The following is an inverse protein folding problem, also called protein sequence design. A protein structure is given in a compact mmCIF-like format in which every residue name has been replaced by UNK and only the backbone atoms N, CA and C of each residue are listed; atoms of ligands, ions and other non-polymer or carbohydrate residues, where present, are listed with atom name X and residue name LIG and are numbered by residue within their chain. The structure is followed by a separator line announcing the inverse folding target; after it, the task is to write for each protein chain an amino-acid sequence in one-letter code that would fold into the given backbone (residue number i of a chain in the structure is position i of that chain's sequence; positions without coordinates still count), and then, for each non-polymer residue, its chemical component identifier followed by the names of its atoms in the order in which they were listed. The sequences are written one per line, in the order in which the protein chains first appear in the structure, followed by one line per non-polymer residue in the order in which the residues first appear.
data_IF_384469224094
#
_entry.id   IF_384469224094
#
_cell.length_a   1.000
_cell.length_b   1.000
_cell.length_c   1.000
_cell.angle_alpha   90.00
_cell.angle_beta   90.00
_cell.angle_gamma   90.00
#
_symmetry.space_group_name_H-M   'P 1'
#
loop_
_entity.id
_entity.type
_entity.pdbx_description
1 polymer ?
#
# COMPACT_ATOMS: atom_id res chain seq x y z
N UNK A 1 -29.11 22.11 -4.63
CA UNK A 1 -28.87 20.92 -3.25
C UNK A 1 -28.49 19.84 -4.14
N UNK A 2 -29.82 18.84 -4.80
CA UNK A 2 -29.42 17.65 -5.46
C UNK A 2 -28.49 17.49 -6.82
N UNK A 3 -28.03 18.48 -7.44
CA UNK A 3 -27.48 18.93 -8.26
C UNK A 3 -25.94 19.03 -8.15
N UNK A 4 -25.79 18.98 -6.67
CA UNK A 4 -24.27 19.45 -6.47
C UNK A 4 -23.55 18.30 -5.46
N UNK A 5 -24.62 17.13 -4.56
CA UNK A 5 -24.60 16.01 -4.28
C UNK A 5 -24.56 15.15 -5.40
N UNK A 6 -25.06 14.96 -6.61
CA UNK A 6 -24.85 14.53 -7.91
C UNK A 6 -23.15 14.82 -8.15
N UNK A 7 -23.05 16.12 -8.45
CA UNK A 7 -21.44 16.39 -8.84
C UNK A 7 -20.84 15.70 -7.97
N UNK A 8 -20.75 15.82 -6.50
CA UNK A 8 -19.99 14.96 -5.51
C UNK A 8 -19.55 13.75 -5.59
N UNK A 9 -20.76 13.08 -6.13
CA UNK A 9 -20.94 11.54 -6.04
C UNK A 9 -19.96 11.29 -7.54
N UNK A 10 -20.45 11.88 -8.82
CA UNK A 10 -19.41 11.68 -10.17
C UNK A 10 -17.97 11.99 -8.93
N UNK A 11 -17.05 12.90 -8.65
CA UNK A 11 -15.95 13.03 -8.47
C UNK A 11 -15.08 11.93 -7.54
N UNK A 12 -16.24 11.47 -6.86
CA UNK A 12 -16.08 10.02 -5.58
C UNK A 12 -15.84 8.99 -6.67
N UNK A 13 -17.13 8.58 -7.63
CA UNK A 13 -17.14 7.30 -7.95
C UNK A 13 -15.99 6.18 -8.05
N UNK A 14 -15.22 6.94 -8.72
CA UNK A 14 -14.16 5.91 -8.94
C UNK A 14 -13.45 5.60 -7.64
N UNK A 15 -13.28 6.50 -6.45
CA UNK A 15 -12.95 5.84 -5.23
C UNK A 15 -13.50 5.03 -4.53
N UNK A 16 -15.00 5.27 -4.28
CA UNK A 16 -16.24 4.14 -3.98
C UNK A 16 -15.73 2.86 -4.43
N UNK A 17 -15.74 2.62 -5.82
CA UNK A 17 -15.83 1.68 -6.79
C UNK A 17 -14.73 0.56 -6.29
N UNK A 18 -13.20 1.10 -5.79
CA UNK A 18 -11.97 0.60 -5.93
C UNK A 18 -11.52 0.15 -4.38
N UNK A 19 -12.67 1.14 -3.25
CA UNK A 19 -12.15 1.09 -2.04
C UNK A 19 -13.38 -0.33 -1.57
N UNK A 20 -14.82 -0.68 -2.40
CA UNK A 20 -15.92 -1.65 -2.39
C UNK A 20 -14.90 -2.80 -3.01
N UNK A 21 -13.96 -2.70 -3.98
CA UNK A 21 -14.18 -3.92 -4.95
C UNK A 21 -12.69 -4.22 -3.76
N UNK A 22 -12.07 -3.76 -2.69
CA UNK A 22 -11.05 -4.26 -1.77
C UNK A 22 -11.27 -4.79 -0.94
N UNK A 23 -12.67 -4.07 -0.89
CA UNK A 23 -13.20 -5.03 0.94
C UNK A 23 -13.77 -6.23 0.48
N UNK A 24 -14.19 -6.32 -1.27
CA UNK A 24 -14.96 -7.89 -1.73
C UNK A 24 -14.25 -8.53 -1.91
N UNK A 25 -12.45 -7.95 -2.40
CA UNK A 25 -11.34 -8.98 -2.40
C UNK A 25 -10.65 -9.25 -0.91
N UNK A 26 -10.81 -8.51 -0.48
CA UNK A 26 -10.63 -8.96 1.23
C UNK A 26 -11.13 -10.11 1.55
N UNK A 27 -12.39 -10.53 1.52
CA UNK A 27 -13.03 -11.46 2.13
C UNK A 27 -12.56 -12.51 1.65
N UNK A 28 -12.13 -12.81 0.25
CA UNK A 28 -11.70 -13.69 -0.27
C UNK A 28 -10.51 -14.30 0.21
N UNK A 29 -9.46 -13.08 0.67
CA UNK A 29 -8.31 -13.26 1.40
C UNK A 29 -8.60 -14.40 2.58
N UNK A 30 -9.69 -13.80 3.28
CA UNK A 30 -9.67 -14.39 4.19
C UNK A 30 -10.20 -15.84 3.96
N UNK A 31 -11.12 -15.96 2.99
CA UNK A 31 -11.67 -17.34 3.06
C UNK A 31 -10.45 -18.36 2.80
N UNK A 32 -9.39 -17.85 1.47
CA UNK A 32 -8.49 -18.33 0.94
C UNK A 32 -7.22 -19.14 2.17
N UNK A 33 -7.64 -18.21 2.91
CA UNK A 33 -6.79 -18.37 4.39
C UNK A 33 -4.72 -18.02 3.86
N UNK A 34 -5.00 -17.10 2.96
CA UNK A 34 -3.78 -16.59 3.26
C UNK A 34 -2.94 -15.70 3.67
N UNK A 35 -3.69 -15.05 5.21
CA UNK A 35 -3.26 -14.85 6.31
C UNK A 35 -2.49 -15.60 7.15
N UNK A 36 -2.70 -17.08 7.30
CA UNK A 36 -2.35 -18.45 7.85
C UNK A 36 -0.84 -18.86 7.27
N UNK A 37 -0.97 -18.57 5.52
CA UNK A 37 -0.02 -19.04 4.67
C UNK A 37 1.30 -17.95 5.02
N UNK A 38 0.97 -16.73 4.96
CA UNK A 38 1.87 -15.77 5.45
C UNK A 38 2.44 -15.93 6.95
N UNK A 39 1.40 -16.39 7.87
CA UNK A 39 1.79 -16.48 8.99
C UNK A 39 3.11 -17.86 9.00
N UNK A 40 2.97 -18.41 8.83
CA UNK A 40 3.61 -19.82 8.77
C UNK A 40 4.64 -19.70 8.03
N UNK A 41 5.60 -18.78 6.78
CA UNK A 41 6.38 -18.42 6.21
C UNK A 41 7.11 -17.54 7.38
N UNK A 42 6.13 -16.84 8.01
CA UNK A 42 6.80 -15.69 8.86
C UNK A 42 7.55 -16.58 10.53
N UNK A 43 7.07 -17.74 11.19
CA UNK A 43 6.92 -18.33 12.46
C UNK A 43 8.47 -19.03 12.39
N UNK A 44 9.08 -19.37 10.41
CA UNK A 44 10.47 -20.10 10.10
C UNK A 44 11.46 -19.00 9.95
N UNK A 45 10.85 -17.29 10.17
CA UNK A 45 11.74 -16.05 9.75
C UNK A 45 11.37 -14.89 11.38
N UNK A 46 13.00 -14.82 11.61
CA UNK A 46 13.22 -13.57 12.31
C UNK A 46 12.71 -12.01 11.59
N UNK A 47 11.82 -12.05 10.90
CA UNK A 47 11.26 -10.62 10.38
C UNK A 47 9.98 -10.35 11.06
N UNK A 48 10.21 -8.71 11.08
CA UNK A 48 9.21 -8.35 12.25
C UNK A 48 8.09 -8.35 10.76
N UNK A 49 6.85 -8.11 11.59
CA UNK A 49 5.38 -8.29 10.91
C UNK A 49 5.37 -7.01 10.27
N UNK A 50 5.86 -5.86 10.71
CA UNK A 50 6.55 -4.13 9.88
C UNK A 50 6.46 -4.51 8.56
N UNK A 51 7.86 -5.28 8.45
CA UNK A 51 8.49 -5.07 7.47
C UNK A 51 7.86 -6.15 6.43
N UNK A 52 7.14 -7.01 6.87
CA UNK A 52 6.60 -7.90 6.02
C UNK A 52 5.26 -7.39 5.48
N UNK A 53 4.35 -6.74 6.40
CA UNK A 53 3.40 -5.57 5.86
C UNK A 53 3.74 -4.72 4.47
N UNK A 54 4.85 -3.94 4.78
CA UNK A 54 5.46 -2.99 4.10
C UNK A 54 6.23 -3.76 2.79
N UNK A 55 6.71 -4.79 2.78
CA UNK A 55 7.15 -5.36 1.64
C UNK A 55 5.69 -6.22 0.93
N UNK A 56 5.11 -6.73 1.33
CA UNK A 56 3.77 -7.19 0.70
C UNK A 56 3.22 -6.15 0.14
N UNK A 57 3.26 -5.10 0.88
CA UNK A 57 2.21 -3.71 0.14
C UNK A 57 3.13 -3.17 -1.52
N UNK A 58 4.50 -3.03 -1.29
CA UNK A 58 5.66 -2.96 -1.88
C UNK A 58 5.13 -3.61 -3.57
N UNK A 59 5.56 -5.00 -2.91
CA UNK A 59 5.55 -5.92 -4.12
C UNK A 59 4.08 -5.67 -5.11
N UNK A 60 2.55 -5.21 -4.16
CA UNK A 60 1.48 -4.97 -4.73
C UNK A 60 1.61 -3.87 -5.29
N UNK A 61 2.46 -2.57 -5.05
CA UNK A 61 2.95 -1.49 -5.59
C UNK A 61 3.03 -1.48 -6.80
N UNK A 62 4.13 -2.19 -6.88
CA UNK A 62 5.26 -2.30 -8.27
C UNK A 62 4.12 -3.45 -9.31
N UNK A 63 3.26 -4.16 -8.92
CA UNK A 63 2.45 -5.11 -9.49
C UNK A 63 1.22 -4.06 -10.59
N UNK A 64 0.80 -3.57 -9.10
CA UNK A 64 -0.59 -2.65 -10.02
C UNK A 64 -0.55 -1.45 -9.81
N UNK A 65 0.59 -0.67 -9.99
CA UNK A 65 1.16 1.15 -10.25
C UNK A 65 -0.26 1.72 -9.49
N UNK A 66 -0.71 1.54 -8.68
CA UNK A 66 -1.56 2.59 -7.90
C UNK A 66 -2.04 2.35 -6.42
N UNK A 67 -1.32 3.24 -5.90
CA UNK A 67 -0.95 3.54 -4.40
C UNK A 67 -2.40 2.99 -3.68
N UNK A 68 -3.70 3.74 -3.91
CA UNK A 68 -4.64 3.29 -3.05
C UNK A 68 -4.99 1.98 -3.26
N UNK A 69 -5.23 1.28 -4.57
CA UNK A 69 -5.20 -0.20 -5.00
C UNK A 69 -4.11 -0.66 -3.97
N UNK A 70 -2.89 -0.62 -3.82
CA UNK A 70 -2.09 -1.75 -3.04
C UNK A 70 -2.70 -1.43 -1.85
N UNK A 71 -2.36 0.02 -1.39
CA UNK A 71 -2.63 -0.28 0.48
C UNK A 71 -3.92 -1.33 0.62
N UNK A 72 -5.01 -0.71 0.27
CA UNK A 72 -6.24 -1.75 0.40
C UNK A 72 -6.59 -3.17 0.17
N UNK A 73 -5.57 -3.77 -1.11
CA UNK A 73 -5.23 -5.02 -1.19
C UNK A 73 -4.51 -5.35 -0.12
N UNK A 74 -3.43 -4.99 0.20
CA UNK A 74 -2.55 -5.08 1.54
C UNK A 74 -3.09 -5.57 2.52
N UNK A 75 -4.10 -4.47 2.84
CA UNK A 75 -4.93 -4.07 4.36
C UNK A 75 -5.58 -5.40 4.32
N UNK A 76 -6.18 -5.78 3.18
CA UNK A 76 -6.86 -7.98 3.48
C UNK A 76 -6.08 -8.61 3.62
N UNK A 77 -4.90 -8.51 3.16
CA UNK A 77 -3.69 -9.58 3.47
C UNK A 77 -3.14 -9.52 4.66
N UNK A 78 -2.81 -8.37 5.57
CA UNK A 78 -1.97 -8.08 6.79
C UNK A 78 -2.88 -7.73 7.81
N UNK A 79 -3.87 -7.44 7.44
CA UNK A 79 -4.95 -7.18 8.41
C UNK A 79 -4.79 -8.46 9.94
N UNK A 80 -5.28 -9.96 8.91
CA UNK A 80 -5.60 -11.30 9.65
C UNK A 80 -3.87 -11.41 10.51
N UNK A 81 -2.77 -10.63 10.40
CA UNK A 81 -1.44 -10.90 10.89
C UNK A 81 -1.49 -10.21 12.21
N UNK A 82 -2.28 -9.06 12.67
CA UNK A 82 -2.31 -8.17 13.44
C UNK A 82 -2.83 -9.37 14.89
N UNK A 83 -3.91 -10.14 14.81
CA UNK A 83 -3.64 -10.87 16.11
C UNK A 83 -3.31 -11.87 16.43
N UNK A 84 -2.52 -12.43 15.08
CA UNK A 84 -1.83 -13.22 14.97
C UNK A 84 -0.03 -13.25 16.13
N UNK A 85 0.11 -12.32 15.34
CA UNK A 85 1.65 -11.30 15.83
C UNK A 85 1.17 -10.36 17.01
N UNK A 86 0.07 -10.43 17.99
CA UNK A 86 0.18 -9.09 19.14
C UNK A 86 0.26 -7.48 18.10
N UNK A 87 0.59 -7.75 17.07
CA UNK A 87 1.35 -6.13 16.34
C UNK A 87 0.32 -4.88 16.98
N UNK A 88 0.16 -3.71 17.16
CA UNK A 88 -0.13 -2.40 17.28
C UNK A 88 -0.75 -2.23 15.77
N UNK A 89 -2.53 -2.09 15.73
CA UNK A 89 -3.07 -2.22 14.57
C UNK A 89 -2.69 -0.71 13.41
N UNK A 90 -2.21 0.60 14.45
CA UNK A 90 -1.91 1.47 14.16
C UNK A 90 -1.11 1.47 12.94
N UNK A 91 0.23 0.69 13.59
CA UNK A 91 1.54 0.80 13.34
C UNK A 91 1.82 -0.15 11.68
N UNK A 92 1.12 -1.20 11.97
CA UNK A 92 0.43 -1.68 10.90
C UNK A 92 -0.39 -1.22 9.56
N UNK A 93 -0.96 -0.38 9.89
CA UNK A 93 -1.58 0.59 8.92
C UNK A 93 -0.59 1.71 8.47
N UNK A 94 0.01 2.52 9.33
CA UNK A 94 1.38 3.27 9.04
C UNK A 94 2.34 2.28 8.38
N UNK A 95 2.56 0.92 8.47
CA UNK A 95 3.79 0.20 7.63
C UNK A 95 3.15 -0.28 6.40
N UNK A 96 1.73 0.00 6.15
CA UNK A 96 1.41 -0.91 4.79
C UNK A 96 1.31 0.55 4.00
N UNK A 97 0.72 1.80 4.70
CA UNK A 97 0.29 3.22 3.75
C UNK A 97 1.82 3.46 3.88
N UNK A 98 3.10 3.53 4.08
CA UNK A 98 4.56 4.01 3.67
C UNK A 98 4.84 2.92 2.37
N UNK A 99 4.71 1.47 2.71
CA UNK A 99 5.26 0.55 1.40
C UNK A 99 3.88 0.84 0.12
N UNK A 100 2.89 1.22 0.71
CA UNK A 100 2.39 1.68 -0.78
C UNK A 100 2.90 2.59 -2.00
N UNK A 101 3.53 3.55 -1.16
CA UNK A 101 4.33 5.07 -2.00
C UNK A 101 6.10 3.94 -2.24
N UNK A 102 6.28 3.15 -2.41
CA UNK A 102 7.86 2.39 -2.46
C UNK A 102 8.57 3.12 -4.28
N UNK A 103 7.48 2.46 -4.90
CA UNK A 103 8.31 2.92 -6.22
C UNK A 103 7.35 2.85 -7.34
N UNK A 104 7.17 3.56 -8.32
CA UNK A 104 6.12 4.30 -9.56
C UNK A 104 7.07 3.86 -10.54
N UNK A 105 6.14 2.76 -11.70
CA UNK A 105 7.01 2.19 -12.61
C UNK A 105 5.62 2.78 -13.45
N UNK A 106 5.99 2.31 -14.79
CA UNK A 106 5.35 2.81 -15.88
C UNK A 106 3.89 2.19 -16.22
N UNK A 107 3.25 1.57 -15.20
CA UNK A 107 2.00 1.12 -15.26
C UNK A 107 1.27 2.16 -13.96
N UNK A 108 1.82 2.66 -13.65
CA UNK A 108 1.43 4.04 -12.61
C UNK A 108 0.94 5.13 -13.27
N UNK A 109 -0.30 5.79 -13.44
CA UNK A 109 -0.65 7.28 -13.91
C UNK A 109 0.06 8.08 -13.44
N UNK A 110 0.67 8.35 -12.14
CA UNK A 110 1.40 9.26 -11.47
C UNK A 110 2.98 9.52 -12.14
N UNK A 111 3.50 8.00 -12.28
CA UNK A 111 4.47 8.37 -13.25
C UNK A 111 4.44 9.14 -15.04
N UNK A 112 3.47 8.42 -15.44
CA UNK A 112 3.10 9.55 -16.71
C UNK A 112 2.86 11.18 -16.86
N UNK A 113 1.79 11.33 -15.66
CA UNK A 113 1.50 12.80 -15.16
C UNK A 113 3.42 13.38 -14.55
N UNK A 114 3.66 12.85 -14.03
CA UNK A 114 5.58 13.54 -13.98
C UNK A 114 6.60 13.90 -15.22
N UNK A 115 6.54 13.06 -15.56
CA UNK A 115 7.14 12.60 -16.91
C UNK A 115 6.69 13.79 -18.07
N UNK A 116 5.19 14.09 -18.08
CA UNK A 116 4.64 14.89 -19.26
C UNK A 116 4.67 16.21 -18.64
N UNK A 117 4.13 15.99 -17.18
CA UNK A 117 4.21 17.89 -16.95
C UNK A 117 5.82 18.50 -16.84
N UNK A 118 6.34 17.74 -16.38
CA UNK A 118 8.19 18.18 -16.33
C UNK A 118 8.86 17.97 -17.61
N UNK A 119 8.06 17.33 -19.03
CA UNK A 119 8.84 16.91 -20.35
C UNK A 119 10.33 16.50 -19.85
N UNK A 120 10.80 15.89 -18.89
CA UNK A 120 11.72 14.71 -18.59
C UNK A 120 11.59 13.14 -19.50
N UNK A 121 12.68 12.77 -19.74
CA UNK A 121 12.94 11.21 -19.73
C UNK A 121 12.48 10.42 -18.92
N UNK A 122 12.29 9.25 -19.43
CA UNK A 122 11.85 7.79 -18.68
C UNK A 122 12.82 7.88 -17.46
N UNK A 123 14.10 7.40 -17.99
CA UNK A 123 15.26 7.44 -16.81
C UNK A 123 15.07 8.23 -16.10
N UNK A 124 15.22 9.79 -16.14
CA UNK A 124 15.31 11.07 -15.45
C UNK A 124 14.09 10.98 -14.21
N UNK A 125 12.56 10.29 -14.91
CA UNK A 125 11.30 10.12 -13.72
C UNK A 125 11.79 8.94 -13.05
N UNK A 126 12.27 8.17 -13.66
CA UNK A 126 12.67 7.01 -12.32
C UNK A 126 13.75 7.54 -11.38
N UNK A 127 14.53 8.14 -11.92
CA UNK A 127 15.87 8.98 -10.71
C UNK A 127 15.21 10.00 -9.97
N UNK A 128 14.21 10.22 -10.65
CA UNK A 128 13.39 11.51 -9.40
C UNK A 128 12.27 11.57 -8.92
N UNK A 129 11.48 11.29 -9.67
CA UNK A 129 10.18 10.95 -9.30
C UNK A 129 9.70 9.33 -8.30
N UNK A 130 10.56 8.45 -8.86
CA UNK A 130 10.64 7.02 -8.21
C UNK A 130 11.41 6.97 -7.30
N UNK A 131 12.78 7.38 -7.31
CA UNK A 131 13.75 7.83 -6.07
C UNK A 131 13.06 8.37 -5.33
N UNK A 132 12.41 9.38 -5.22
CA UNK A 132 11.59 10.11 -4.26
C UNK A 132 10.45 9.77 -3.65
N UNK A 133 10.12 8.52 -4.02
CA UNK A 133 8.75 7.87 -3.63
C UNK A 133 9.27 6.58 -2.65
N UNK A 134 10.32 6.17 -3.26
CA UNK A 134 11.15 4.48 -2.44
C UNK A 134 11.61 5.57 -1.08
N UNK A 135 13.05 6.63 -1.49
CA UNK A 135 12.69 7.34 0.08
C UNK A 135 12.04 7.37 0.89
N UNK A 136 10.86 8.24 0.17
CA UNK A 136 9.54 8.23 1.47
C UNK A 136 9.58 7.53 2.17
N UNK A 137 8.99 5.71 1.32
CA UNK A 137 8.49 4.67 1.40
C UNK A 137 9.30 3.89 2.83
N UNK A 138 10.85 3.82 2.08
CA UNK A 138 11.65 3.48 3.48
C UNK A 138 12.02 4.09 4.58
N UNK A 139 11.83 5.76 4.42
CA UNK A 139 11.60 6.52 5.92
C UNK A 139 10.72 6.65 6.53
N UNK A 140 9.30 6.46 5.55
CA UNK A 140 8.39 5.64 6.72
C UNK A 140 8.86 4.68 7.14
N UNK A 141 8.87 3.93 6.48
CA UNK A 141 9.38 2.47 7.47
C UNK A 141 10.23 2.53 8.50
N UNK A 142 11.14 3.32 8.61
CA UNK A 142 11.91 3.24 9.59
C UNK A 142 11.61 4.18 10.55
N UNK A 143 10.83 5.04 10.13
CA UNK A 143 9.95 5.72 11.53
C UNK A 143 8.91 4.95 12.12
N UNK A 144 8.30 4.14 11.40
CA UNK A 144 7.27 3.29 11.84
C UNK A 144 8.14 2.30 12.64
N UNK A 145 9.11 1.68 12.40
CA UNK A 145 9.86 0.70 13.26
C UNK A 145 10.70 1.57 14.44
N UNK A 146 11.26 2.65 14.58
CA UNK A 146 11.35 3.62 15.54
C UNK A 146 10.14 3.73 16.69
N UNK A 147 8.78 4.34 16.28
CA UNK A 147 7.76 3.99 16.94
C UNK A 147 7.52 2.78 18.01
N UNK A 148 7.56 1.34 16.69
CA UNK A 148 7.33 0.49 17.47
C UNK A 148 8.19 -0.33 18.47
N UNK A 149 8.93 0.78 18.94
CA UNK A 149 10.45 0.64 20.61
C UNK A 149 9.82 1.36 21.37
N UNK A 150 8.98 1.83 21.36
CA UNK A 150 8.23 3.07 22.23
C UNK A 150 7.17 2.48 22.44
N UNK A 151 5.94 2.08 21.84
CA UNK A 151 5.05 1.58 21.94
C UNK A 151 4.61 -0.07 22.11
#
# INVERSE_FOLDING_TARGET
MMSSFESGLKGLSTIIFIVGAGGAFKEIILKAHVGEYIANLMTDTNISPLIMAWLITALIRIATGQGVVSAITAAGIVGPLIPTFNVNPVLMVLATATGSNTITHVNDASFWLFKEYFNISIKDTFKTWGLTLLLTSITGLIVVLILDIFI
#
